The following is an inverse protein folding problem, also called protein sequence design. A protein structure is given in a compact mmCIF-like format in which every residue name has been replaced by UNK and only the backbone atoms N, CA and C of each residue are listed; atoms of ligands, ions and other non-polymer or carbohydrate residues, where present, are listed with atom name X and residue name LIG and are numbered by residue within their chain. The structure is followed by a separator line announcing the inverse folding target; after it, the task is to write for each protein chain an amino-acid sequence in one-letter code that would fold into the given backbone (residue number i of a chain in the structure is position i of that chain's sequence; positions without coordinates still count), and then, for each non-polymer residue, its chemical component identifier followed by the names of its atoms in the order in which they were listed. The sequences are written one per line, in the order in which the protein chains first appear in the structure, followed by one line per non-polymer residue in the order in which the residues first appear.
data_IF_452367688444
#
_entry.id   IF_452367688444
#
_cell.length_a   1.000
_cell.length_b   1.000
_cell.length_c   1.000
_cell.angle_alpha   90.00
_cell.angle_beta   90.00
_cell.angle_gamma   90.00
#
_symmetry.space_group_name_H-M   'P 1'
#
loop_
_entity.id
_entity.type
_entity.pdbx_description
1 polymer ?
#
# COMPACT_ATOMS: atom_id res chain seq x y z
N UNK A 1 3.75 20.58 -16.00
CA UNK A 1 4.14 19.59 -17.21
C UNK A 1 5.44 19.21 -17.53
N UNK A 2 5.80 17.97 -16.43
CA UNK A 2 7.02 17.85 -16.92
C UNK A 2 6.91 17.09 -18.41
N UNK A 3 8.53 17.07 -19.29
CA UNK A 3 8.52 16.73 -20.17
C UNK A 3 8.51 14.87 -20.06
N UNK A 4 7.88 14.15 -20.47
CA UNK A 4 7.83 12.56 -20.41
C UNK A 4 8.99 12.55 -21.41
N UNK A 5 9.98 11.10 -20.74
CA UNK A 5 11.27 11.39 -21.30
C UNK A 5 11.07 10.90 -22.54
N UNK A 6 11.99 11.38 -24.15
CA UNK A 6 11.68 10.78 -25.14
C UNK A 6 12.62 8.78 -25.34
N UNK A 7 12.92 9.00 -24.12
CA UNK A 7 13.45 7.37 -23.95
C UNK A 7 12.66 6.85 -24.15
N UNK A 8 11.51 6.51 -23.29
CA UNK A 8 10.67 5.42 -23.42
C UNK A 8 9.56 5.09 -24.51
N UNK A 9 9.24 6.62 -25.10
CA UNK A 9 9.08 6.43 -26.94
C UNK A 9 10.45 5.45 -28.06
N UNK A 10 11.87 5.88 -27.43
CA UNK A 10 12.36 4.73 -28.55
C UNK A 10 12.16 3.11 -28.11
N UNK A 11 12.39 2.84 -26.96
CA UNK A 11 12.38 1.36 -26.61
C UNK A 11 10.81 0.79 -26.68
N UNK A 12 9.35 1.82 -26.48
CA UNK A 12 8.26 1.12 -27.23
C UNK A 12 8.28 0.94 -28.56
N UNK A 13 8.94 2.14 -29.19
CA UNK A 13 9.32 1.99 -31.22
C UNK A 13 10.25 0.78 -31.56
N UNK A 14 10.83 0.39 -30.38
CA UNK A 14 11.75 -1.08 -30.84
C UNK A 14 11.05 -2.13 -30.48
N UNK A 15 10.15 -2.01 -29.29
CA UNK A 15 9.33 -3.37 -29.10
C UNK A 15 8.44 -3.25 -30.57
N UNK A 16 7.85 -2.59 -31.04
CA UNK A 16 6.89 -2.46 -32.15
C UNK A 16 7.23 -2.83 -33.12
N UNK A 17 8.88 -2.57 -33.50
CA UNK A 17 9.70 -2.77 -34.63
C UNK A 17 9.64 -4.70 -34.61
N UNK A 18 10.02 -5.23 -33.53
CA UNK A 18 10.28 -6.46 -33.51
C UNK A 18 8.79 -7.59 -33.57
N UNK A 19 7.87 -6.88 -33.38
CA UNK A 19 6.17 -7.88 -32.94
C UNK A 19 6.01 -8.03 -34.78
N UNK A 20 5.58 -9.62 -35.04
CA UNK A 20 5.54 -10.04 -36.08
C UNK A 20 4.05 -10.06 -36.24
N UNK A 21 2.98 -9.22 -35.14
CA UNK A 21 1.97 -10.04 -34.85
C UNK A 21 0.81 -8.44 -34.34
N UNK A 22 -0.30 -8.33 -34.80
CA UNK A 22 -1.03 -7.42 -34.19
C UNK A 22 -1.07 -7.21 -32.93
N UNK A 23 -0.73 -6.12 -32.02
CA UNK A 23 -0.96 -6.48 -30.32
C UNK A 23 -1.86 -6.65 -29.70
N UNK A 24 -2.28 -7.56 -28.40
CA UNK A 24 -3.50 -7.69 -27.94
C UNK A 24 -3.42 -6.38 -26.75
N UNK A 25 -4.64 -5.73 -26.74
CA UNK A 25 -4.72 -5.07 -25.68
C UNK A 25 -5.79 -5.39 -24.62
N UNK A 26 -5.81 -5.37 -22.96
CA UNK A 26 -6.42 -5.55 -22.02
C UNK A 26 -6.47 -4.07 -21.57
N UNK A 27 -7.52 -4.19 -20.82
CA UNK A 27 -7.61 -3.38 -19.92
C UNK A 27 -8.31 -3.71 -18.25
N UNK A 28 -7.96 -3.54 -17.38
CA UNK A 28 -7.55 -3.86 -16.01
C UNK A 28 -7.34 -2.29 -15.08
N UNK A 29 -8.31 -2.69 -13.64
CA UNK A 29 -8.50 -1.70 -12.98
C UNK A 29 -9.08 -1.40 -11.92
N UNK A 30 -9.16 -0.81 -10.87
CA UNK A 30 -9.64 -1.19 -9.44
C UNK A 30 -10.46 0.33 -9.48
N UNK A 31 -11.88 0.92 -8.67
CA UNK A 31 -12.87 1.59 -8.56
C UNK A 31 -12.87 1.22 -7.12
N UNK A 32 -12.28 2.23 -5.88
CA UNK A 32 -13.18 2.77 -4.65
C UNK A 32 -13.66 3.85 -4.96
N UNK A 33 -14.94 3.39 -3.84
CA UNK A 33 -15.66 5.13 -3.89
C UNK A 33 -16.19 4.95 -2.55
N UNK A 34 -15.68 5.46 -1.55
CA UNK A 34 -15.95 5.11 -0.25
C UNK A 34 -16.92 6.94 -0.22
N UNK A 35 -18.00 6.84 0.76
CA UNK A 35 -18.81 7.87 1.86
C UNK A 35 -19.00 7.38 3.29
N UNK A 36 -18.38 8.64 3.78
CA UNK A 36 -18.90 7.90 5.15
C UNK A 36 -19.50 9.76 6.30
N UNK A 37 -20.20 9.52 6.84
CA UNK A 37 -20.75 10.47 7.74
C UNK A 37 -20.63 9.95 9.33
N UNK A 38 -19.97 10.89 10.09
CA UNK A 38 -20.46 10.93 11.56
C UNK A 38 -21.31 11.46 11.93
N UNK A 39 -21.78 11.31 13.18
CA UNK A 39 -23.33 11.73 13.19
C UNK A 39 -23.20 13.07 14.26
N UNK A 40 -21.84 13.57 14.37
CA UNK A 40 -21.48 15.08 14.81
C UNK A 40 -21.92 15.96 13.41
N UNK A 41 -22.12 15.51 12.19
CA UNK A 41 -22.46 16.35 11.07
C UNK A 41 -21.00 16.49 9.89
N UNK A 42 -20.04 15.82 10.30
CA UNK A 42 -18.87 15.79 9.47
C UNK A 42 -19.48 14.55 8.25
N UNK A 43 -18.42 14.92 7.08
CA UNK A 43 -18.89 14.17 5.97
C UNK A 43 -17.48 13.72 4.65
N UNK A 44 -17.01 12.76 4.95
CA UNK A 44 -16.10 12.57 4.21
C UNK A 44 -16.39 11.68 2.74
N UNK A 45 -15.46 11.57 1.90
CA UNK A 45 -15.46 10.98 0.77
C UNK A 45 -14.43 10.47 0.18
N UNK A 46 -13.84 9.45 -0.17
CA UNK A 46 -12.97 9.08 -1.20
C UNK A 46 -13.11 8.81 -2.05
N UNK A 47 -12.45 8.93 -3.37
CA UNK A 47 -12.73 8.25 -4.26
C UNK A 47 -11.43 7.90 -5.26
N UNK A 48 -11.01 6.66 -5.90
CA UNK A 48 -9.79 5.97 -6.12
C UNK A 48 -10.05 5.93 -7.08
N UNK A 49 -9.72 5.81 -9.03
CA UNK A 49 -9.81 4.85 -9.91
C UNK A 49 -8.05 4.67 -10.38
N UNK A 50 -7.80 3.05 -10.25
CA UNK A 50 -6.78 3.15 -10.67
C UNK A 50 -7.00 1.90 -12.06
N UNK A 51 -5.72 2.79 -13.30
CA UNK A 51 -6.40 2.30 -14.74
C UNK A 51 -5.37 1.84 -14.91
N UNK A 52 -5.42 0.35 -15.15
CA UNK A 52 -4.04 -0.75 -15.76
C UNK A 52 -4.47 -0.72 -17.44
N UNK A 53 -3.43 -0.74 -18.45
CA UNK A 53 -3.64 -1.37 -19.55
C UNK A 53 -2.61 -1.93 -20.45
N UNK A 54 -2.99 -3.34 -20.19
CA UNK A 54 -1.55 -4.29 -20.83
C UNK A 54 -1.72 -4.28 -21.93
N UNK A 55 -0.70 -4.41 -22.67
CA UNK A 55 -0.23 -4.42 -24.67
C UNK A 55 0.49 -5.65 -24.64
N UNK A 56 -0.15 -6.81 -24.93
CA UNK A 56 0.85 -7.76 -25.72
C UNK A 56 1.21 -7.98 -26.79
N UNK A 57 2.84 -7.47 -27.32
CA UNK A 57 3.39 -7.22 -28.78
C UNK A 57 3.55 -8.94 -29.09
N UNK A 58 3.41 -10.30 -28.25
CA UNK A 58 3.90 -11.08 -28.29
C UNK A 58 4.11 -11.89 -27.50
N UNK A 59 4.31 -13.82 -26.73
CA UNK A 59 4.55 -14.45 -25.69
C UNK A 59 5.64 -14.27 -24.70
N UNK A 60 6.66 -12.86 -25.55
CA UNK A 60 7.68 -12.67 -25.01
C UNK A 60 7.73 -11.18 -24.82
N UNK A 61 6.98 -10.63 -24.39
CA UNK A 61 6.76 -9.29 -25.02
C UNK A 61 5.83 -8.34 -24.57
N UNK A 62 5.90 -7.69 -23.50
CA UNK A 62 4.17 -7.18 -22.99
C UNK A 62 4.63 -5.62 -22.19
N UNK A 63 3.88 -4.79 -22.73
CA UNK A 63 3.97 -3.64 -21.39
C UNK A 63 2.66 -3.27 -20.88
N UNK A 64 3.00 -2.93 -19.86
CA UNK A 64 1.67 -2.07 -18.85
C UNK A 64 1.90 -0.34 -18.56
N UNK A 65 0.38 -0.15 -18.93
CA UNK A 65 0.40 1.22 -18.24
C UNK A 65 -0.39 1.56 -16.91
N UNK A 66 -0.24 2.44 -16.67
CA UNK A 66 -0.71 2.69 -15.21
C UNK A 66 -1.31 4.23 -14.81
N UNK A 67 -2.66 4.27 -14.49
CA UNK A 67 -2.97 5.70 -14.24
C UNK A 67 -4.02 6.18 -13.34
N UNK A 68 -3.60 6.64 -12.05
CA UNK A 68 -4.52 6.74 -11.09
C UNK A 68 -5.39 8.04 -10.89
N UNK A 69 -6.43 7.96 -10.52
CA UNK A 69 -7.80 9.53 -10.75
C UNK A 69 -8.06 9.36 -9.50
N UNK A 70 -7.86 10.26 -8.50
CA UNK A 70 -8.27 10.45 -7.62
C UNK A 70 -9.22 11.39 -7.43
N UNK A 71 -10.53 11.34 -6.38
CA UNK A 71 -11.82 11.76 -6.07
C UNK A 71 -11.21 13.52 -5.42
N UNK A 72 -11.45 14.55 -5.66
CA UNK A 72 -11.39 15.22 -5.00
C UNK A 72 -12.94 15.35 -4.08
N UNK A 73 -12.05 16.50 -2.45
CA UNK A 73 -13.32 16.23 -1.48
C UNK A 73 -14.90 16.83 -2.34
N UNK A 74 -16.10 16.25 -2.13
CA UNK A 74 -17.14 16.91 -2.07
C UNK A 74 -17.60 16.76 -0.71
N UNK A 75 -17.46 17.99 -1.13
CA UNK A 75 -18.60 18.90 0.12
C UNK A 75 -20.10 18.68 0.40
N UNK A 76 -20.10 17.78 1.07
CA UNK A 76 -21.29 17.73 1.57
C UNK A 76 -21.28 18.19 2.99
N UNK A 77 -22.06 19.48 3.22
CA UNK A 77 -22.32 20.52 3.95
C UNK A 77 -21.82 22.07 3.33
N UNK A 78 -21.80 22.88 4.73
CA UNK A 78 -21.22 24.15 4.43
C UNK A 78 -19.54 24.74 3.92
N UNK A 79 -19.05 23.73 3.67
CA UNK A 79 -18.15 23.70 2.41
C UNK A 79 -18.04 24.40 1.23
N UNK A 80 -17.23 25.08 1.11
CA UNK A 80 -17.00 25.97 -0.54
C UNK A 80 -16.58 24.22 -1.14
N UNK A 81 -17.04 24.68 -2.48
CA UNK A 81 -16.45 23.89 -3.35
C UNK A 81 -15.30 23.56 -3.77
N UNK A 82 -14.58 22.12 -3.28
CA UNK A 82 -13.67 21.98 -4.04
C UNK A 82 -13.58 21.52 -5.33
N UNK A 83 -13.02 21.17 -5.70
CA UNK A 83 -12.51 20.87 -7.37
C UNK A 83 -13.21 19.53 -7.63
N UNK A 84 -14.41 19.27 -8.36
CA UNK A 84 -15.07 17.58 -7.71
C UNK A 84 -14.24 16.15 -8.81
N UNK A 85 -13.65 16.68 -9.41
CA UNK A 85 -12.63 15.77 -10.42
C UNK A 85 -11.16 15.85 -10.22
N UNK A 86 -10.25 15.46 -9.68
CA UNK A 86 -8.85 15.73 -9.51
C UNK A 86 -8.21 15.44 -11.27
N UNK A 87 -6.74 16.08 -11.24
CA UNK A 87 -6.38 15.71 -12.54
C UNK A 87 -6.05 14.10 -12.69
N UNK A 88 -5.69 13.41 -13.47
CA UNK A 88 -4.99 12.17 -14.07
C UNK A 88 -4.00 11.70 -13.66
N UNK A 89 -3.67 11.55 -12.74
CA UNK A 89 -1.87 10.81 -12.61
C UNK A 89 -1.55 9.86 -13.37
N UNK A 90 -0.70 9.86 -14.17
CA UNK A 90 0.08 9.06 -14.74
C UNK A 90 1.39 8.27 -13.71
N UNK A 91 0.91 7.15 -13.29
CA UNK A 91 1.58 6.46 -12.32
C UNK A 91 3.28 5.69 -12.87
N UNK A 92 2.50 5.55 -14.08
CA UNK A 92 3.87 4.66 -14.81
C UNK A 92 3.98 4.02 -16.49
N UNK A 93 4.77 3.82 -17.35
CA UNK A 93 4.87 2.44 -17.77
C UNK A 93 6.36 0.72 -17.51
N UNK A 94 5.62 0.02 -17.53
CA UNK A 94 6.76 -0.90 -17.54
C UNK A 94 6.46 -1.75 -19.01
N UNK A 95 7.72 -2.48 -19.08
CA UNK A 95 7.77 -3.11 -20.46
C UNK A 95 8.77 -4.17 -20.16
N UNK A 96 8.36 -5.43 -20.13
CA UNK A 96 8.82 -6.75 -19.80
C UNK A 96 8.76 -7.45 -20.61
N UNK A 97 10.20 -8.41 -21.13
CA UNK A 97 10.55 -9.30 -21.90
C UNK A 97 10.84 -11.00 -20.89
N UNK A 98 10.17 -11.71 -21.93
CA UNK A 98 10.32 -13.14 -21.17
C UNK A 98 11.53 -14.44 -22.38
N UNK A 99 12.54 -14.41 -21.86
CA UNK A 99 13.74 -15.31 -22.39
C UNK A 99 13.46 -17.12 -21.76
N UNK A 100 14.16 -17.70 -22.57
CA UNK A 100 14.70 -18.65 -22.15
C UNK A 100 15.24 -19.15 -20.35
N UNK A 101 16.34 -17.92 -20.19
CA UNK A 101 16.72 -17.91 -19.00
C UNK A 101 16.02 -17.19 -17.64
N UNK A 102 15.12 -16.21 -18.33
CA UNK A 102 14.39 -15.45 -17.42
C UNK A 102 13.60 -14.41 -17.81
N UNK A 103 13.06 -13.21 -17.33
CA UNK A 103 12.67 -12.09 -17.68
C UNK A 103 12.92 -10.78 -16.97
N UNK A 104 13.21 -9.68 -18.19
CA UNK A 104 13.78 -8.62 -17.91
C UNK A 104 12.37 -7.62 -17.38
N UNK A 105 12.39 -6.28 -16.97
CA UNK A 105 11.23 -5.40 -16.89
C UNK A 105 12.55 -4.20 -17.04
N UNK A 106 11.56 -3.38 -17.75
CA UNK A 106 11.99 -1.61 -17.43
C UNK A 106 11.10 -0.42 -17.78
N UNK A 107 11.29 0.45 -16.83
CA UNK A 107 10.23 1.46 -16.98
C UNK A 107 10.25 1.61 -15.13
N UNK A 108 8.92 2.44 -15.27
CA UNK A 108 8.10 2.90 -13.63
C UNK A 108 7.55 1.25 -13.24
N UNK A 109 8.20 0.13 -12.52
CA UNK A 109 8.41 -0.51 -11.60
C UNK A 109 7.73 -0.35 -10.59
N UNK A 110 6.28 -1.10 -10.49
CA UNK A 110 5.67 -0.61 -9.14
C UNK A 110 6.46 -1.82 -7.97
N UNK A 111 7.16 -1.82 -7.01
CA UNK A 111 7.01 -2.51 -5.74
C UNK A 111 7.08 -1.85 -4.13
N UNK A 112 6.54 -2.79 -3.57
CA UNK A 112 6.12 -2.35 -1.93
C UNK A 112 7.00 -3.11 -1.22
N UNK A 113 8.34 -3.07 -0.78
CA UNK A 113 9.54 -3.41 -0.17
C UNK A 113 9.22 -2.17 1.05
N UNK A 114 9.10 -2.91 2.27
CA UNK A 114 9.06 -1.83 3.12
C UNK A 114 8.01 -1.74 3.92
N UNK A 115 6.72 -1.23 2.98
CA UNK A 115 5.23 -0.55 3.17
C UNK A 115 4.67 -2.25 4.03
N UNK A 116 4.20 -1.80 5.26
CA UNK A 116 2.92 -2.79 5.71
C UNK A 116 1.61 -2.30 5.89
N UNK A 117 0.88 -3.39 5.25
CA UNK A 117 -0.80 -2.75 5.62
C UNK A 117 -1.25 -3.93 6.17
N UNK A 118 -2.37 -3.77 7.41
CA UNK A 118 -2.51 -4.72 8.14
C UNK A 118 -4.46 -4.40 7.84
N UNK A 119 -4.24 -4.18 6.55
CA UNK A 119 -6.24 -4.22 5.90
C UNK A 119 -6.22 -4.98 4.51
N UNK A 120 -5.25 -6.01 4.68
CA UNK A 120 -5.01 -6.64 3.19
C UNK A 120 -6.08 -7.74 3.00
N UNK A 121 -6.71 -8.27 4.07
CA UNK A 121 -8.23 -8.98 4.00
C UNK A 121 -9.62 -8.50 3.43
N UNK A 122 -9.37 -7.00 3.79
CA UNK A 122 -10.75 -6.25 3.82
C UNK A 122 -10.33 -5.63 1.95
N UNK A 123 -9.27 -5.83 1.63
CA UNK A 123 -8.93 -4.96 0.30
C UNK A 123 -8.66 -6.29 -0.23
N UNK A 124 -9.17 -6.69 -1.87
CA UNK A 124 -8.79 -7.16 -2.14
C UNK A 124 -7.47 -6.98 -3.22
N UNK A 125 -6.93 -5.43 -3.19
CA UNK A 125 -5.99 -4.98 -4.00
C UNK A 125 -5.24 -3.44 -2.92
N UNK A 126 -3.87 -3.44 -3.17
CA UNK A 126 -3.40 -2.99 -2.13
C UNK A 126 -3.16 -1.25 -1.91
N UNK A 127 -4.05 -0.80 -1.49
CA UNK A 127 -4.15 0.66 -0.82
C UNK A 127 -2.76 0.83 0.12
N UNK A 128 -1.63 0.37 -0.27
CA UNK A 128 -0.44 1.51 0.66
C UNK A 128 0.18 2.30 -0.33
N UNK A 129 1.14 3.19 0.13
CA UNK A 129 1.68 4.01 -0.66
C UNK A 129 2.85 3.07 -1.69
N UNK A 130 2.30 2.93 -3.12
CA UNK A 130 3.02 1.83 -3.76
C UNK A 130 4.12 2.88 -4.08
N UNK A 131 5.58 2.13 -4.24
CA UNK A 131 6.84 2.83 -4.78
C UNK A 131 7.25 2.42 -5.66
N UNK A 132 7.23 3.44 -6.67
CA UNK A 132 7.49 3.43 -8.37
C UNK A 132 9.25 3.57 -8.15
N UNK A 133 10.03 2.36 -8.67
CA UNK A 133 11.21 2.30 -9.06
C UNK A 133 11.19 2.41 -10.56
N UNK A 134 11.92 3.86 -10.97
CA UNK A 134 11.75 3.91 -11.95
C UNK A 134 13.57 3.03 -12.33
N UNK A 135 13.34 1.75 -13.47
CA UNK A 135 14.52 1.36 -13.31
C UNK A 135 14.43 -0.11 -13.97
N UNK A 136 15.28 -0.78 -14.04
CA UNK A 136 15.48 -2.74 -14.25
C UNK A 136 15.09 -3.78 -13.29
N UNK A 137 14.66 -4.30 -13.42
CA UNK A 137 14.55 -5.79 -13.02
C UNK A 137 14.58 -7.09 -13.68
N UNK A 138 15.01 -7.99 -12.86
CA UNK A 138 15.43 -9.29 -13.67
C UNK A 138 14.66 -10.43 -12.95
N UNK A 139 13.99 -11.22 -13.48
CA UNK A 139 13.74 -12.37 -12.73
C UNK A 139 13.97 -13.84 -13.31
N UNK A 140 14.26 -14.79 -12.15
CA UNK A 140 14.19 -15.89 -12.96
C UNK A 140 13.58 -17.00 -11.80
N UNK A 141 13.11 -17.95 -12.19
CA UNK A 141 12.38 -18.75 -11.56
C UNK A 141 11.38 -20.31 -12.29
N UNK A 142 11.14 -20.80 -11.36
CA UNK A 142 10.41 -22.08 -11.66
C UNK A 142 9.16 -22.04 -11.44
N UNK A 143 8.30 -23.13 -10.99
CA UNK A 143 7.09 -23.35 -10.30
C UNK A 143 7.73 -23.55 -8.55
N UNK A 144 8.54 -23.75 -8.13
CA UNK A 144 9.43 -23.78 -6.77
C UNK A 144 9.95 -22.43 -6.21
N UNK A 145 10.96 -22.14 -7.21
CA UNK A 145 11.66 -20.87 -6.21
C UNK A 145 11.48 -20.05 -7.65
N UNK A 146 11.50 -18.79 -7.05
CA UNK A 146 11.52 -17.45 -8.00
C UNK A 146 12.36 -16.50 -7.51
N UNK A 147 13.05 -16.06 -8.45
CA UNK A 147 13.69 -14.71 -7.46
C UNK A 147 13.80 -13.71 -8.85
N UNK A 148 13.99 -12.53 -8.06
CA UNK A 148 13.91 -11.18 -8.83
C UNK A 148 15.14 -10.50 -7.56
N UNK A 149 16.20 -9.23 -8.80
CA UNK A 149 16.80 -8.32 -8.38
C UNK A 149 15.88 -6.77 -9.14
N UNK A 150 15.91 -6.11 -8.97
CA UNK A 150 15.71 -4.40 -9.17
C UNK A 150 16.52 -3.74 -8.95
N UNK A 151 16.96 -2.53 -10.14
CA UNK A 151 17.97 -1.25 -9.33
C UNK A 151 16.73 -0.13 -10.28
N UNK A 152 17.03 0.98 -9.70
CA UNK A 152 17.09 2.49 -10.11
C UNK A 152 16.42 3.76 -9.78
N UNK A 153 15.74 4.23 -10.06
CA UNK A 153 16.01 5.71 -9.04
C UNK A 153 14.00 5.36 -8.77
N UNK A 154 13.74 5.61 -7.18
CA UNK A 154 13.12 6.10 -6.05
C UNK A 154 12.05 7.09 -6.84
N UNK A 155 10.74 7.13 -6.81
CA UNK A 155 9.79 7.86 -6.63
C UNK A 155 9.12 9.06 -5.88
N UNK A 156 9.57 8.58 -4.69
CA UNK A 156 9.36 8.60 -3.58
C UNK A 156 10.26 10.09 -2.83
N UNK A 157 9.08 10.83 -2.32
CA UNK A 157 9.94 12.39 -1.50
C UNK A 157 10.92 12.01 -0.76
N UNK A 158 12.32 12.47 -0.65
CA UNK A 158 12.89 11.99 0.45
C UNK A 158 12.47 12.88 2.04
N UNK A 159 11.93 11.70 2.75
CA UNK A 159 11.27 11.68 3.78
C UNK A 159 11.76 12.10 4.91
N UNK A 160 13.24 12.17 4.60
CA UNK A 160 14.47 12.13 5.81
C UNK A 160 14.27 13.86 5.79
N UNK A 161 13.69 14.80 4.97
CA UNK A 161 13.48 16.13 5.34
C UNK A 161 13.00 17.15 5.49
N UNK A 162 11.63 16.77 5.80
CA UNK A 162 10.62 17.53 6.30
C UNK A 162 9.88 16.93 7.44
N UNK A 163 10.83 17.70 8.55
CA UNK A 163 10.33 18.40 9.53
C UNK A 163 10.33 19.41 9.71
N UNK A 164 9.57 20.03 8.87
CA UNK A 164 8.88 21.58 9.49
C UNK A 164 8.87 21.84 10.52
N UNK A 165 10.06 22.08 11.52
CA UNK A 165 10.09 22.91 12.76
C UNK A 165 8.97 24.19 12.48
N UNK A 166 8.04 23.73 12.91
CA UNK A 166 6.81 25.34 13.36
C UNK A 166 7.69 25.64 14.77
N UNK A 167 8.33 27.07 14.47
CA UNK A 167 8.87 27.82 15.46
C UNK A 167 7.99 28.65 15.28
N UNK A 168 7.75 28.49 16.35
CA UNK A 168 6.04 29.29 17.22
C UNK A 168 6.80 30.75 17.53
N UNK A 169 7.65 31.53 16.73
CA UNK A 169 7.90 32.70 17.01
C UNK A 169 6.92 33.79 16.67
N UNK A 170 5.83 34.06 17.68
CA UNK A 170 4.66 35.22 17.49
C UNK A 170 3.92 35.54 16.69
N UNK A 171 2.61 35.08 16.80
CA UNK A 171 1.36 35.06 15.82
C UNK A 171 1.27 35.15 14.24
N UNK A 172 2.25 34.44 13.78
CA UNK A 172 2.34 34.36 12.23
C UNK A 172 2.90 33.15 12.02
N UNK A 173 1.67 32.09 11.62
CA UNK A 173 2.18 30.91 11.26
C UNK A 173 2.44 30.74 9.84
N UNK A 174 3.64 30.78 9.77
CA UNK A 174 4.30 30.77 7.95
C UNK A 174 4.59 29.69 7.83
N UNK A 175 3.56 28.92 7.01
CA UNK A 175 4.08 27.44 7.01
C UNK A 175 4.51 27.94 4.68
N UNK A 176 6.19 27.96 5.12
CA UNK A 176 6.55 27.36 3.65
C UNK A 176 6.29 26.11 3.25
N UNK A 177 5.28 26.21 2.30
CA UNK A 177 5.29 24.88 1.68
C UNK A 177 6.57 25.20 0.93
N UNK A 178 7.27 23.54 1.13
CA UNK A 178 8.33 23.70 0.99
C UNK A 178 8.52 22.94 -0.18
N UNK A 179 8.95 23.14 -1.35
CA UNK A 179 9.29 22.68 -2.60
C UNK A 179 9.71 21.46 -2.58
N UNK A 180 9.08 20.45 -2.67
CA UNK A 180 9.32 18.82 -2.50
C UNK A 180 10.52 18.47 -3.72
N UNK A 181 12.09 18.67 -2.68
CA UNK A 181 13.41 18.76 -3.12
C UNK A 181 13.33 17.30 -4.17
N UNK A 182 13.20 17.66 -5.79
CA UNK A 182 13.67 16.34 -6.70
C UNK A 182 14.38 15.46 -5.66
N UNK A 183 13.35 14.17 -5.30
CA UNK A 183 14.11 13.17 -4.79
C UNK A 183 15.20 12.44 -5.91
N UNK A 184 16.98 12.00 -5.06
CA UNK A 184 17.69 11.45 -5.59
C UNK A 184 17.51 9.57 -5.38
N UNK A 185 16.95 9.76 -4.69
CA UNK A 185 16.80 8.34 -4.14
C UNK A 185 16.86 7.36 -5.06
N UNK A 186 18.20 6.09 -5.12
CA UNK A 186 18.53 5.26 -5.60
C UNK A 186 17.67 4.24 -4.97
N UNK A 187 17.24 2.94 -5.58
CA UNK A 187 16.80 1.46 -4.99
C UNK A 187 17.92 0.20 -5.49
N UNK A 188 17.89 -0.47 -4.59
CA UNK A 188 18.33 -1.69 -4.98
C UNK A 188 17.58 -2.73 -4.13
N UNK A 189 16.56 -3.29 -4.48
CA UNK A 189 15.60 -4.16 -3.98
C UNK A 189 15.99 -5.69 -4.59
N UNK A 190 15.39 -6.74 -3.80
CA UNK A 190 15.37 -7.90 -4.37
C UNK A 190 14.26 -8.96 -3.69
N UNK A 191 13.72 -10.56 -4.58
CA UNK A 191 12.61 -11.32 -3.71
C UNK A 191 13.39 -12.47 -4.14
N UNK A 192 12.77 -13.31 -3.20
CA UNK A 192 12.94 -14.73 -3.31
C UNK A 192 12.11 -15.51 -2.36
N UNK A 193 10.88 -16.25 -3.25
CA UNK A 193 10.20 -17.24 -3.46
C UNK A 193 10.39 -18.68 -2.87
N UNK A 194 9.90 -19.31 -2.22
CA UNK A 194 10.27 -20.43 -2.42
C UNK A 194 8.80 -21.10 -2.03
N UNK A 195 7.99 -21.85 -3.17
CA UNK A 195 7.08 -22.63 -2.74
C UNK A 195 6.46 -24.02 -2.28
N UNK A 196 6.49 -24.38 -1.41
CA UNK A 196 6.40 -25.75 -0.82
C UNK A 196 5.18 -26.96 -1.38
N UNK A 197 4.40 -26.07 -1.51
CA UNK A 197 2.89 -26.87 -2.03
C UNK A 197 2.19 -25.64 -2.64
N UNK A 198 1.32 -26.00 -4.00
CA UNK A 198 0.13 -25.07 -4.51
C UNK A 198 0.01 -23.95 -2.88
N UNK A 199 -0.68 -24.38 -1.85
CA UNK A 199 -1.34 -23.19 -1.07
C UNK A 199 -0.06 -23.02 -0.02
N UNK A 200 1.23 -23.10 0.10
CA UNK A 200 2.07 -23.12 0.79
C UNK A 200 3.21 -22.42 0.52
N UNK A 201 3.71 -21.00 1.25
CA UNK A 201 4.88 -20.32 0.07
C UNK A 201 5.59 -19.59 1.37
N UNK A 202 6.67 -19.37 1.12
CA UNK A 202 7.92 -18.55 1.70
C UNK A 202 8.37 -18.10 0.57
N UNK A 203 8.26 -16.20 1.41
CA UNK A 203 9.21 -15.35 0.25
C UNK A 203 9.91 -14.43 1.48
N UNK A 204 10.91 -14.42 0.87
CA UNK A 204 12.24 -13.34 1.73
C UNK A 204 11.96 -11.72 0.40
N UNK A 205 12.18 -10.90 1.51
CA UNK A 205 11.96 -9.44 0.52
C UNK A 205 13.37 -8.50 0.97
N UNK A 206 13.89 -8.02 0.59
CA UNK A 206 15.12 -7.38 0.71
C UNK A 206 15.61 -5.83 0.25
N UNK A 207 16.11 -5.18 0.83
CA UNK A 207 16.72 -3.77 -0.35
C UNK A 207 17.05 -2.66 0.45
N UNK A 208 17.55 -1.63 -0.30
CA UNK A 208 18.28 -0.38 -0.69
C UNK A 208 17.63 0.36 -0.81
N UNK A 209 17.55 1.58 0.12
CA UNK A 209 17.19 3.30 -0.56
C UNK A 209 18.40 4.08 -0.29
N UNK A 210 18.68 4.63 -1.13
CA UNK A 210 19.61 5.45 -0.86
C UNK A 210 19.75 6.90 -1.41
N UNK A 211 19.80 8.04 -1.55
CA UNK A 211 20.84 9.19 -2.41
C UNK A 211 22.07 8.70 -2.40
N UNK A 212 22.33 8.63 -3.62
CA UNK A 212 23.34 8.03 -4.48
C UNK A 212 25.00 9.50 -4.25
N UNK A 213 24.55 10.31 -4.08
CA UNK A 213 25.10 11.48 -4.22
C UNK A 213 25.79 11.75 -2.84
N UNK A 214 24.94 11.67 -1.90
CA UNK A 214 24.88 11.98 -0.73
C UNK A 214 25.41 10.21 0.22
N UNK A 215 25.70 9.69 -0.11
CA UNK A 215 26.04 8.45 0.48
C UNK A 215 24.90 7.49 0.69
N UNK A 216 25.66 5.96 1.63
CA UNK A 216 24.73 5.29 2.28
C UNK A 216 24.52 5.46 3.59
N UNK A 217 25.65 6.06 4.08
CA UNK A 217 25.72 6.42 5.55
C UNK A 217 24.78 7.30 6.06
N UNK A 218 25.08 8.34 5.06
CA UNK A 218 23.87 9.65 5.42
C UNK A 218 22.47 9.86 5.12
N UNK A 219 22.05 8.53 4.38
CA UNK A 219 20.38 8.71 3.61
C UNK A 219 20.45 7.20 3.39
N UNK A 220 20.78 6.17 4.22
CA UNK A 220 20.68 4.79 3.49
C UNK A 220 19.53 3.90 4.57
N UNK A 221 18.40 3.89 4.13
CA UNK A 221 17.50 3.13 4.22
C UNK A 221 17.28 1.41 3.97
N UNK A 222 17.79 0.55 4.97
CA UNK A 222 17.65 -0.41 4.52
C UNK A 222 16.24 -1.47 4.99
N UNK A 223 15.86 -2.17 4.25
CA UNK A 223 14.50 -2.80 4.75
C UNK A 223 14.42 -4.46 4.19
N UNK A 224 13.77 -5.38 4.82
CA UNK A 224 14.12 -6.81 4.46
C UNK A 224 12.23 -7.33 4.80
N UNK A 225 12.10 -8.60 4.59
CA UNK A 225 10.94 -8.70 5.32
C UNK A 225 10.91 -10.12 4.76
N UNK A 226 10.18 -11.26 5.71
CA UNK A 226 9.65 -12.40 5.41
C UNK A 226 8.25 -12.48 5.18
N UNK A 227 7.74 -12.94 4.28
CA UNK A 227 6.05 -13.59 4.16
C UNK A 227 6.10 -14.96 4.68
N UNK A 228 5.04 -15.45 5.23
CA UNK A 228 4.50 -16.68 5.12
C UNK A 228 3.42 -17.04 4.68
N UNK A 229 2.86 -17.26 3.57
CA UNK A 229 1.27 -17.81 3.61
C UNK A 229 1.13 -19.22 3.25
N UNK A 230 0.31 -19.79 4.26
CA UNK A 230 -0.53 -21.02 4.10
C UNK A 230 -1.78 -21.51 3.94
N UNK A 231 -2.86 -22.17 3.24
CA UNK A 231 -3.81 -22.75 3.26
C UNK A 231 -4.32 -24.22 3.58
N UNK A 232 -4.96 -24.65 4.47
CA UNK A 232 -5.29 -25.96 4.66
C UNK A 232 -6.39 -26.38 4.21
N UNK A 233 -6.50 -26.67 3.21
CA UNK A 233 -7.90 -26.76 1.85
C UNK A 233 -8.66 -25.05 2.25
N UNK A 234 -9.75 -25.28 2.11
CA UNK A 234 -10.98 -24.50 1.62
C UNK A 234 -10.97 -23.34 3.13
N UNK A 235 -10.45 -24.14 4.25
CA UNK A 235 -11.13 -24.14 5.48
C UNK A 235 -9.97 -23.29 6.52
N UNK A 236 -9.04 -23.31 6.31
CA UNK A 236 -7.94 -22.16 7.18
C UNK A 236 -6.69 -21.60 6.01
N UNK A 237 -6.80 -20.22 6.15
CA UNK A 237 -5.60 -19.79 5.74
C UNK A 237 -4.74 -19.16 6.78
N UNK A 238 -3.54 -18.84 6.68
CA UNK A 238 -3.10 -17.80 7.39
C UNK A 238 -1.60 -17.43 6.46
N UNK A 239 -1.63 -15.94 6.50
CA UNK A 239 -0.37 -14.69 6.53
C UNK A 239 0.09 -14.55 7.52
N UNK A 240 1.49 -15.06 7.73
CA UNK A 240 2.13 -14.20 8.54
C UNK A 240 3.41 -13.52 7.87
N UNK A 241 3.80 -12.65 8.60
CA UNK A 241 5.20 -11.10 8.08
C UNK A 241 5.68 -11.08 9.25
N UNK A 242 7.08 -10.87 9.04
CA UNK A 242 7.95 -10.22 9.38
C UNK A 242 8.90 -9.04 9.23
N UNK A 243 8.82 -7.95 9.29
CA UNK A 243 9.75 -6.75 8.64
C UNK A 243 10.89 -6.36 9.57
N UNK A 244 12.03 -5.97 8.99
CA UNK A 244 13.01 -4.97 9.00
C UNK A 244 12.81 -4.07 8.53
N UNK A 245 12.86 -2.45 9.39
CA UNK A 245 13.34 -1.39 8.50
C UNK A 245 14.37 -0.80 9.35
N UNK A 246 15.46 -0.14 8.68
CA UNK A 246 16.26 0.77 9.71
C UNK A 246 16.41 1.60 9.01
N UNK A 247 16.33 3.12 8.84
CA UNK A 247 16.83 4.36 8.38
C UNK A 247 17.74 5.41 9.50
N UNK A 248 18.65 6.46 8.69
CA UNK A 248 18.98 6.97 9.30
C UNK A 248 18.27 7.85 9.96
N UNK A 249 18.68 8.18 11.32
CA UNK A 249 17.33 9.14 12.16
C UNK A 249 18.48 10.35 12.02
N UNK A 250 17.51 11.34 12.13
CA UNK A 250 17.86 12.80 12.49
C UNK A 250 17.81 13.20 13.55
N UNK A 251 16.84 12.45 14.68
CA UNK A 251 16.85 12.67 16.01
C UNK A 251 18.27 12.42 16.69
N UNK A 252 19.27 12.64 16.51
CA UNK A 252 19.83 11.97 16.86
C UNK A 252 20.95 13.54 17.03
N UNK A 253 21.00 14.56 17.74
CA UNK A 253 22.24 15.78 17.50
C UNK A 253 23.04 15.73 16.87
N UNK A 254 23.34 16.91 16.41
CA UNK A 254 24.26 16.97 15.01
C UNK A 254 25.26 15.98 14.45
N UNK A 255 25.78 15.63 15.74
CA UNK A 255 27.13 14.97 15.76
C UNK A 255 26.99 13.08 15.67
N UNK A 256 25.89 13.03 15.73
CA UNK A 256 25.59 11.67 16.21
C UNK A 256 24.30 11.42 15.08
N UNK A 257 24.96 10.14 14.15
CA UNK A 257 23.59 10.01 13.10
C UNK A 257 23.36 8.35 13.81
N UNK A 258 22.28 8.35 14.76
CA UNK A 258 22.22 7.15 15.09
C UNK A 258 20.91 6.44 13.58
N UNK A 259 20.80 5.22 13.88
CA UNK A 259 19.97 4.37 13.41
C UNK A 259 19.01 4.11 13.87
N UNK A 260 17.96 4.20 13.68
CA UNK A 260 16.41 3.67 13.65
C UNK A 260 16.30 2.39 13.35
N UNK A 261 15.74 1.24 14.30
CA UNK A 261 14.95 0.27 13.51
C UNK A 261 13.93 -0.06 14.14
N UNK A 262 13.00 -0.43 12.91
CA UNK A 262 11.64 -1.35 13.72
C UNK A 262 11.56 -2.45 12.88
N UNK A 263 10.68 -3.28 13.99
CA UNK A 263 10.68 -4.67 13.10
C UNK A 263 8.95 -4.79 13.35
N UNK A 264 8.05 -4.64 12.01
CA UNK A 264 6.68 -4.58 12.25
C UNK A 264 6.45 -6.37 12.05
N UNK A 265 5.43 -6.83 12.56
CA UNK A 265 4.92 -8.26 12.53
C UNK A 265 3.49 -8.16 12.16
N UNK A 266 2.86 -9.45 11.60
CA UNK A 266 1.44 -8.98 10.88
C UNK A 266 1.37 -10.79 10.87
N UNK A 267 -0.18 -10.94 11.29
CA UNK A 267 -0.55 -12.03 11.42
C UNK A 267 -1.83 -12.43 11.05
N UNK A 268 -2.20 -12.40 10.20
CA UNK A 268 -3.78 -12.87 9.32
C UNK A 268 -4.08 -14.06 9.69
N UNK A 269 -4.82 -14.91 10.10
CA UNK A 269 -5.79 -16.30 9.91
C UNK A 269 -6.98 -15.59 9.53
N UNK A 270 -7.26 -16.70 8.35
CA UNK A 270 -8.66 -16.86 8.30
C UNK A 270 -9.34 -18.28 8.44
N UNK A 271 -10.76 -18.23 8.97
CA UNK A 271 -11.69 -19.50 8.47
C UNK A 271 -12.79 -19.26 7.93
N UNK A 272 -12.81 -20.40 7.05
CA UNK A 272 -13.93 -20.50 6.42
C UNK A 272 -14.81 -21.88 6.40
N UNK A 273 -15.74 -22.12 7.08
CA UNK A 273 -16.61 -22.94 7.70
C UNK A 273 -18.36 -22.80 7.16
N UNK A 274 -18.44 -23.60 5.86
CA UNK A 274 -19.90 -23.58 5.03
C UNK A 274 -20.13 -21.68 4.85
N UNK A 275 -21.16 -21.52 5.43
CA UNK A 275 -21.44 -20.05 5.13
C UNK A 275 -20.68 -19.21 6.55
N UNK A 276 -20.43 -19.28 7.33
CA UNK A 276 -19.23 -18.61 8.36
C UNK A 276 -18.33 -18.20 7.92
N UNK A 277 -17.53 -16.95 8.06
CA UNK A 277 -15.74 -17.18 7.59
C UNK A 277 -15.81 -16.13 9.19
N UNK A 278 -14.60 -16.58 9.30
CA UNK A 278 -13.87 -15.28 10.02
C UNK A 278 -12.53 -14.86 9.91
N UNK A 279 -12.30 -13.88 9.88
CA UNK A 279 -10.58 -13.12 9.56
C UNK A 279 -10.31 -12.62 11.02
N UNK A 280 -8.90 -12.26 11.22
CA UNK A 280 -8.10 -11.94 12.04
C UNK A 280 -6.90 -10.86 11.37
N UNK A 281 -6.44 -9.99 12.00
CA UNK A 281 -5.30 -8.94 11.43
C UNK A 281 -4.83 -8.51 12.93
N UNK A 282 -3.55 -8.94 12.97
CA UNK A 282 -2.53 -8.60 14.00
C UNK A 282 -1.79 -8.04 14.00
N UNK A 283 -1.53 -6.68 13.72
CA UNK A 283 0.01 -6.42 13.75
C UNK A 283 0.53 -5.65 14.80
N UNK A 284 2.09 -5.31 15.12
CA UNK A 284 2.47 -5.04 16.01
C UNK A 284 3.83 -4.88 15.40
N UNK A 285 4.26 -3.44 16.01
CA UNK A 285 6.43 -2.76 15.38
C UNK A 285 6.74 -3.12 16.77
N UNK A 286 7.33 -3.69 16.80
CA UNK A 286 8.70 -3.45 17.83
C UNK A 286 9.52 -2.04 17.01
N UNK A 287 9.41 -1.03 18.25
CA UNK A 287 10.85 -0.23 17.99
C UNK A 287 11.02 0.26 19.06
N UNK A 288 12.49 -0.47 19.20
CA UNK A 288 13.30 -0.18 20.31
C UNK A 288 14.01 1.22 20.44
N UNK A 289 13.87 2.06 19.49
CA UNK A 289 14.90 3.40 19.44
C UNK A 289 13.83 4.62 19.89
N UNK A 290 12.30 3.79 19.69
CA UNK A 290 11.20 5.13 20.05
C UNK A 290 11.40 5.99 19.48
N UNK A 291 11.88 6.16 18.01
CA UNK A 291 12.01 7.28 17.41
C UNK A 291 10.54 7.91 16.76
N UNK A 292 9.32 7.18 16.56
CA UNK A 292 8.13 8.35 15.97
C UNK A 292 7.89 8.36 14.55
N UNK A 293 8.78 7.52 13.73
CA UNK A 293 8.68 7.53 12.42
C UNK A 293 8.09 6.29 12.32
N UNK A 294 6.90 6.37 12.49
CA UNK A 294 5.95 4.89 11.99
C UNK A 294 6.22 4.87 10.56
N UNK A 295 6.34 3.91 9.77
CA UNK A 295 6.21 3.03 8.56
C UNK A 295 4.66 3.58 8.12
N UNK A 296 4.55 4.38 6.78
CA UNK A 296 3.13 5.13 6.59
C UNK A 296 1.69 4.73 7.31
N UNK A 297 1.55 3.75 8.00
CA UNK A 297 0.63 2.98 8.74
C UNK A 297 0.27 3.99 9.85
N UNK A 298 1.16 4.54 11.26
CA UNK A 298 0.91 5.34 11.84
C UNK A 298 0.50 4.86 13.36
N UNK A 299 0.43 3.69 12.94
CA UNK A 299 0.09 2.60 13.84
C UNK A 299 1.29 1.67 14.63
N UNK A 300 1.25 1.81 16.54
CA UNK A 300 1.95 0.63 16.60
C UNK A 300 1.63 -1.24 16.92
N UNK A 301 0.25 -0.82 16.76
CA UNK A 301 -0.54 -1.71 17.35
C UNK A 301 -2.15 -2.20 16.49
N UNK A 302 -2.22 -2.77 15.97
CA UNK A 302 -3.62 -2.51 15.13
C UNK A 302 -4.41 -4.65 15.53
N UNK A 303 -5.68 -4.44 15.97
CA UNK A 303 -5.87 -6.02 16.09
C UNK A 303 -7.30 -5.58 15.61
N UNK A 304 -7.31 -6.35 14.88
CA UNK A 304 -8.56 -6.36 13.79
C UNK A 304 -9.15 -7.83 14.13
N UNK A 305 -10.74 -8.26 14.38
CA UNK A 305 -11.27 -9.79 14.20
C UNK A 305 -12.63 -9.28 13.32
N UNK A 306 -12.59 -10.09 12.73
CA UNK A 306 -14.41 -10.11 12.17
C UNK A 306 -14.76 -11.55 11.83
N UNK A 307 -16.07 -11.89 12.90
CA UNK A 307 -17.25 -13.19 12.12
C UNK A 307 -17.81 -12.67 11.42
N UNK A 308 -18.19 -13.27 10.14
CA UNK A 308 -19.34 -13.26 8.92
C UNK A 308 -20.24 -14.02 8.66
N UNK A 309 -21.21 -13.98 7.80
CA UNK A 309 -22.11 -15.16 7.69
C UNK A 309 -22.70 -14.92 6.43
N UNK A 310 -22.76 -15.39 5.44
CA UNK A 310 -22.94 -15.64 4.38
C UNK A 310 -24.46 -15.79 3.61
N UNK A 311 -25.57 -15.10 3.53
CA UNK A 311 -26.75 -15.47 3.75
C UNK A 311 -27.01 -16.24 2.45
N UNK A 312 -26.49 -15.76 1.49
CA UNK A 312 -25.84 -16.57 -0.38
C UNK A 312 -25.14 -15.92 -0.90
N UNK A 313 -25.09 -16.09 -2.22
CA UNK A 313 -24.17 -16.10 -3.02
C UNK A 313 -23.73 -14.24 -3.06
N UNK A 314 -24.86 -13.50 -2.96
CA UNK A 314 -25.08 -12.26 -3.29
C UNK A 314 -25.01 -11.05 -1.85
N UNK A 315 -25.16 -12.16 -0.66
CA UNK A 315 -25.47 -10.96 0.49
C UNK A 315 -24.45 -11.94 1.31
N UNK A 316 -23.62 -10.85 2.53
CA UNK A 316 -23.16 -11.39 3.75
C UNK A 316 -23.89 -10.59 4.83
N UNK A 317 -23.38 -10.80 5.90
CA UNK A 317 -23.09 -9.16 6.89
C UNK A 317 -21.78 -10.25 7.97
N UNK A 318 -21.26 -9.17 8.16
CA UNK A 318 -20.00 -9.26 9.21
C UNK A 318 -20.06 -8.21 10.16
N UNK A 319 -19.44 -8.32 11.62
CA UNK A 319 -18.79 -7.70 12.56
C UNK A 319 -17.90 -7.30 12.62
N UNK A 320 -16.85 -6.65 11.95
CA UNK A 320 -15.75 -5.81 11.87
C UNK A 320 -15.47 -5.22 13.52
N UNK A 321 -14.48 -6.01 14.22
CA UNK A 321 -14.18 -4.82 15.55
C UNK A 321 -12.57 -4.62 15.72
N UNK A 322 -12.21 -3.50 15.76
CA UNK A 322 -10.63 -3.02 15.70
C UNK A 322 -10.48 -2.34 16.86
N UNK A 323 -8.85 -2.59 16.96
CA UNK A 323 -8.78 -1.79 18.05
C UNK A 323 -6.66 -1.17 17.53
N UNK A 324 -7.04 0.43 17.09
CA UNK A 324 -6.11 0.86 16.80
C UNK A 324 -5.26 1.15 18.01
N UNK A 325 -4.22 1.87 17.97
CA UNK A 325 -3.34 2.60 18.75
C UNK A 325 -2.30 3.25 17.89
N UNK A 326 -2.75 4.94 18.00
CA UNK A 326 -2.70 5.92 17.53
C UNK A 326 -1.10 6.40 18.05
N UNK A 327 -0.28 7.08 16.99
CA UNK A 327 0.99 7.64 17.12
C UNK A 327 1.61 6.89 18.69
N UNK A 328 2.54 8.00 19.12
CA UNK A 328 3.81 7.25 20.04
C UNK A 328 3.99 6.48 21.48
N UNK A 329 2.07 6.05 21.84
CA UNK A 329 1.79 5.83 23.07
C UNK A 329 2.29 4.76 23.76
N UNK A 330 3.11 4.81 24.39
CA UNK A 330 4.11 4.07 25.47
C UNK A 330 2.45 3.42 26.58
N UNK A 331 1.61 4.25 26.29
CA UNK A 331 0.63 3.74 27.38
C UNK A 331 -0.92 3.43 26.22
N UNK A 332 -1.37 2.55 25.89
CA UNK A 332 -2.31 1.98 24.99
C UNK A 332 -3.50 2.40 25.69
N UNK A 333 -3.69 3.41 26.73
CA UNK A 333 -4.78 3.98 26.92
C UNK A 333 -5.26 5.26 26.25
N UNK A 334 -3.71 6.07 25.77
CA UNK A 334 -3.47 7.16 25.03
C UNK A 334 -3.91 7.16 23.71
N UNK A 335 -4.36 8.01 22.89
CA UNK A 335 -4.87 7.98 21.34
C UNK A 335 -4.83 6.30 20.87
N UNK A 336 -5.82 5.08 21.75
CA UNK A 336 -6.44 4.16 20.74
C UNK A 336 -7.41 4.58 20.71
N UNK A 337 -8.32 3.65 19.91
CA UNK A 337 -9.56 3.54 20.00
C UNK A 337 -9.74 2.27 19.54
N UNK A 338 -11.15 1.70 19.83
CA UNK A 338 -11.99 0.29 19.64
C UNK A 338 -13.18 0.96 18.87
N UNK A 339 -12.77 0.08 17.72
CA UNK A 339 -14.45 0.34 16.84
C UNK A 339 -15.04 -0.83 16.42
N UNK A 340 -16.19 -1.15 16.28
CA UNK A 340 -17.38 -2.00 15.97
C UNK A 340 -18.22 -1.08 14.81
N UNK A 341 -17.90 -2.20 13.62
CA UNK A 341 -18.96 -1.92 12.70
C UNK A 341 -19.41 -2.47 12.12
N UNK A 342 -20.17 -3.00 12.43
CA UNK A 342 -21.32 -4.32 11.48
C UNK A 342 -21.58 -3.54 10.01
N UNK A 343 -21.30 -4.55 9.32
CA UNK A 343 -21.58 -4.10 7.66
C UNK A 343 -22.25 -5.48 7.21
N UNK A 344 -22.93 -4.66 6.15
CA UNK A 344 -23.60 -5.41 5.26
C UNK A 344 -23.02 -5.70 3.69
N UNK A 345 -22.88 -6.66 3.15
CA UNK A 345 -21.72 -6.34 1.84
C UNK A 345 -22.63 -7.07 0.61
N UNK A 346 -22.64 -6.81 -0.76
CA UNK A 346 -23.63 -6.76 -1.60
C UNK A 346 -22.28 -7.10 -2.45
N UNK A 347 -22.36 -8.10 -3.25
CA UNK A 347 -21.99 -8.68 -4.49
C UNK A 347 -22.95 -8.63 -5.66
N UNK A 348 -23.46 -7.68 -6.33
CA UNK A 348 -24.22 -7.97 -7.09
C UNK A 348 -23.48 -7.84 -8.58
N UNK A 349 -22.56 -8.16 -9.03
CA UNK A 349 -21.75 -9.16 -9.94
C UNK A 349 -20.50 -9.84 -9.54
N UNK A 350 -19.89 -10.36 -10.71
CA UNK A 350 -18.23 -10.86 -10.57
C UNK A 350 -17.75 -9.65 -10.51
N UNK A 351 -16.58 -9.32 -9.43
CA UNK A 351 -15.81 -7.72 -9.57
C UNK A 351 -16.41 -6.86 -8.85
N UNK A 352 -17.49 -6.94 -8.64
CA UNK A 352 -18.26 -5.91 -7.53
C UNK A 352 -18.48 -6.36 -6.09
N UNK A 353 -18.32 -5.19 -5.70
CA UNK A 353 -18.41 -5.31 -4.51
C UNK A 353 -18.73 -4.04 -3.46
N UNK A 354 -20.66 -4.24 -2.59
CA UNK A 354 -20.87 -3.26 -2.17
C UNK A 354 -20.84 -3.09 -0.71
N UNK A 355 -20.20 -2.31 0.09
CA UNK A 355 -20.67 -2.48 1.52
C UNK A 355 -21.28 -1.64 2.11
N UNK A 356 -21.70 -1.56 3.07
CA UNK A 356 -22.89 -0.58 4.07
C UNK A 356 -22.46 -0.64 5.42
N UNK A 357 -22.10 0.08 5.96
CA UNK A 357 -21.81 -0.34 7.22
C UNK A 357 -22.27 1.48 8.22
N UNK A 358 -22.30 0.53 9.61
CA UNK A 358 -22.36 1.70 10.50
C UNK A 358 -21.69 1.33 11.52
N UNK A 359 -21.12 2.68 11.94
CA UNK A 359 -20.03 2.47 13.01
C UNK A 359 -19.79 2.83 14.27
N UNK A 360 -19.67 2.31 15.22
CA UNK A 360 -19.57 3.05 16.89
C UNK A 360 -17.87 2.55 17.21
N UNK A 361 -17.08 4.02 17.35
CA UNK A 361 -16.16 4.39 17.41
C UNK A 361 -15.70 4.63 18.81
N UNK A 362 -14.98 4.18 19.70
CA UNK A 362 -14.84 4.60 21.32
C UNK A 362 -13.51 4.66 21.58
N UNK A 363 -12.89 6.15 21.80
CA UNK A 363 -11.81 6.25 22.44
C UNK A 363 -11.69 5.96 23.67
N UNK A 364 -10.32 5.48 23.58
CA UNK A 364 -10.19 4.09 25.21
C UNK A 364 -10.21 5.37 26.16
N UNK A 365 -9.32 6.59 25.78
CA UNK A 365 -9.45 7.83 26.82
C UNK A 365 -10.61 8.34 27.57
N UNK A 366 -11.35 8.88 26.43
CA UNK A 366 -12.64 9.35 27.01
C UNK A 366 -13.93 8.57 26.98
N UNK A 367 -13.86 7.43 26.34
CA UNK A 367 -14.69 6.69 26.28
C UNK A 367 -16.22 6.81 26.03
N UNK A 368 -16.22 8.36 25.21
CA UNK A 368 -17.08 9.13 24.51
C UNK A 368 -17.51 8.21 23.33
N UNK A 369 -18.43 7.69 22.89
CA UNK A 369 -18.44 6.70 21.24
C UNK A 369 -18.49 7.94 20.13
N UNK A 370 -18.28 8.46 19.43
CA UNK A 370 -18.95 8.51 18.37
C UNK A 370 -19.63 7.58 17.38
N UNK A 371 -20.21 7.75 16.31
CA UNK A 371 -21.09 7.09 15.59
C UNK A 371 -21.10 7.57 14.15
N UNK A 372 -20.53 7.03 13.38
CA UNK A 372 -20.85 6.98 11.76
C UNK A 372 -21.55 5.90 10.99
N UNK A 373 -22.04 6.27 9.70
CA UNK A 373 -22.35 5.52 8.55
C UNK A 373 -22.05 5.62 7.53
N UNK A 374 -21.40 4.89 6.72
CA UNK A 374 -20.92 5.01 5.76
C UNK A 374 -20.95 3.86 4.35
N UNK A 375 -20.88 3.77 3.22
CA UNK A 375 -20.86 2.89 1.86
C UNK A 375 -19.55 3.00 1.29
N UNK A 376 -19.07 2.00 1.02
CA UNK A 376 -17.74 1.63 -0.05
C UNK A 376 -18.12 0.92 -1.26
N UNK A 377 -18.21 1.05 -2.55
CA UNK A 377 -18.23 0.63 -3.54
C UNK A 377 -17.27 0.31 -4.33
N UNK A 378 -16.72 -1.40 -4.41
CA UNK A 378 -15.22 -1.55 -4.85
C UNK A 378 -16.02 -2.53 -5.82
N UNK A 379 -14.88 -1.90 -7.31
CA UNK A 379 -15.16 -2.20 -8.65
C UNK A 379 -13.75 -3.14 -8.90
N UNK A 380 -13.46 -4.34 -9.54
CA UNK A 380 -12.55 -4.65 -10.55
C UNK A 380 -13.26 -5.09 -11.78
N UNK A 381 -12.41 -4.76 -12.94
CA UNK A 381 -12.75 -5.10 -14.26
C UNK A 381 -11.83 -5.56 -14.77
#
# INVERSE_FOLDING_TARGET
MSSIPHACFAVIAVAFAAAVGSPELSFDGYLDSDVWTNFGGDFFTNDELDLGMGISFSDRAQAHIYATVTGGSVPAGRGEPGPRWVDIAFDGVDITFSTGIGSFAVGDLVYQYGGFNYYLYKRGNMITPESFTRGVRYSIGNDRIRQAILIGAADEPDVLLEHSVATAAGDTLTVEAGVAAESNAGDIGGYTEVSFTEATRMSLFYGLRADPKRGFEATGHMYGGLEFTTAVGEVIAVKADIGLQSFVSSNTREDDFGRSTTVPLLLEPSLSVGRFTTALSAYYVFDPDTTGNYMDAGEQMFVYVEPGFAFNDYVAAGLPLEMHTLGEASDLSENSEFWATPTCYVYPAKGMEWWVWFGAYVPLETREPYYGAGSELIVEF
#
